data_IF_396769532523
#
_entry.id   IF_396769532523
#
_cell.length_a   1.000
_cell.length_b   1.000
_cell.length_c   1.000
_cell.angle_alpha   90.00
_cell.angle_beta   90.00
_cell.angle_gamma   90.00
#
_symmetry.space_group_name_H-M   'P 1'
#
loop_
_entity.id
_entity.type
_entity.pdbx_description
1 polymer ?
#
# COMPACT_ATOMS: atom_id res chain seq x y z
N UNK A 1 10.64 -14.41 -22.41
CA UNK A 1 9.26 -13.67 -21.33
C UNK A 1 8.14 -13.53 -22.25
N UNK A 2 7.38 -13.52 -22.24
CA UNK A 2 5.81 -13.43 -22.41
C UNK A 2 5.36 -12.47 -21.46
N UNK A 3 5.17 -11.00 -21.09
CA UNK A 3 4.61 -10.29 -20.11
C UNK A 3 3.02 -9.40 -20.72
N UNK A 4 1.94 -9.85 -20.00
CA UNK A 4 0.78 -9.91 -19.82
C UNK A 4 0.55 -8.35 -18.43
N UNK A 5 -0.28 -7.33 -18.90
CA UNK A 5 -0.74 -6.78 -17.75
C UNK A 5 -1.85 -6.19 -18.00
N UNK A 6 -2.99 -6.83 -17.62
CA UNK A 6 -4.66 -6.93 -17.65
C UNK A 6 -4.86 -5.47 -16.94
N UNK A 7 -5.90 -4.93 -17.12
CA UNK A 7 -7.20 -3.93 -16.67
C UNK A 7 -7.05 -4.44 -14.95
N UNK A 8 -6.96 -3.63 -14.36
CA UNK A 8 -7.48 -3.57 -13.06
C UNK A 8 -9.07 -3.49 -13.05
N UNK A 9 -9.68 -4.37 -12.36
CA UNK A 9 -11.56 -4.81 -12.62
C UNK A 9 -11.93 -4.33 -11.00
N UNK A 10 -10.95 -4.22 -9.79
CA UNK A 10 -11.70 -3.95 -8.61
C UNK A 10 -11.83 -2.36 -8.50
N UNK A 11 -13.60 -2.31 -7.70
CA UNK A 11 -13.96 -0.72 -7.60
C UNK A 11 -12.73 -0.20 -7.07
N UNK A 12 -12.56 1.19 -7.35
CA UNK A 12 -12.04 2.02 -7.19
C UNK A 12 -10.44 2.04 -7.38
N UNK A 13 -9.83 0.92 -8.33
CA UNK A 13 -8.35 0.32 -8.51
C UNK A 13 -8.45 1.26 -10.15
N UNK A 14 -7.64 2.17 -9.93
CA UNK A 14 -7.13 2.83 -11.08
C UNK A 14 -5.92 2.51 -11.86
N UNK A 15 -5.07 2.52 -10.78
CA UNK A 15 -3.54 1.96 -10.95
C UNK A 15 -3.39 1.20 -12.38
N UNK A 16 -2.07 0.59 -12.77
CA UNK A 16 -1.93 -0.27 -13.89
C UNK A 16 -0.40 -1.04 -13.43
N UNK A 17 0.00 -1.89 -13.56
CA UNK A 17 0.86 -2.94 -13.37
C UNK A 17 2.35 -2.16 -13.77
N UNK A 18 2.31 -1.75 -14.95
CA UNK A 18 3.63 -1.22 -15.99
C UNK A 18 3.59 0.85 -16.27
N UNK A 19 4.30 1.38 -16.64
CA UNK A 19 3.84 2.09 -17.13
C UNK A 19 4.59 2.62 -18.41
N UNK A 20 4.93 3.15 -19.82
CA UNK A 20 5.87 2.79 -20.83
C UNK A 20 6.94 2.94 -20.54
N UNK A 21 7.61 3.35 -19.82
CA UNK A 21 9.26 3.48 -19.55
C UNK A 21 9.13 1.74 -19.18
N UNK A 22 8.62 1.53 -18.24
CA UNK A 22 8.93 0.01 -18.00
C UNK A 22 8.82 -1.14 -19.15
N UNK A 23 7.51 -0.94 -19.85
CA UNK A 23 7.63 -1.47 -21.40
C UNK A 23 9.12 -1.70 -21.83
N UNK A 24 9.37 -0.29 -22.31
CA UNK A 24 10.37 -0.03 -22.77
C UNK A 24 12.00 -0.82 -22.34
N UNK A 25 11.65 -0.81 -21.19
CA UNK A 25 12.94 -1.44 -20.27
C UNK A 25 12.63 -3.16 -20.44
N UNK A 26 11.70 -3.46 -20.83
CA UNK A 26 11.05 -5.27 -21.07
C UNK A 26 11.67 -5.57 -22.25
N UNK A 27 11.49 -4.68 -23.55
CA UNK A 27 11.56 -4.64 -24.64
C UNK A 27 12.55 -4.89 -25.21
N UNK A 28 13.90 -3.77 -25.00
CA UNK A 28 15.14 -3.26 -25.24
C UNK A 28 16.06 -5.22 -24.42
N UNK A 29 15.90 -5.48 -23.42
CA UNK A 29 15.71 -6.94 -23.17
C UNK A 29 15.15 -8.04 -23.73
N UNK A 30 14.50 -8.17 -24.52
CA UNK A 30 14.11 -8.85 -26.19
C UNK A 30 12.73 -9.75 -25.50
N UNK A 31 12.00 -9.10 -24.66
CA UNK A 31 10.43 -9.60 -23.76
C UNK A 31 9.53 -9.20 -24.73
N UNK A 32 8.33 -9.86 -24.65
CA UNK A 32 7.24 -9.30 -25.24
C UNK A 32 6.26 -8.65 -24.16
N UNK A 33 5.55 -7.72 -24.33
CA UNK A 33 4.54 -7.15 -23.53
C UNK A 33 3.35 -7.07 -24.48
N UNK A 34 2.42 -7.57 -23.30
CA UNK A 34 1.19 -7.56 -23.76
C UNK A 34 0.18 -6.59 -23.34
N UNK A 35 -0.50 -5.44 -22.93
CA UNK A 35 -1.15 -4.68 -22.45
C UNK A 35 -2.81 -4.48 -22.69
N UNK A 36 -3.55 -4.95 -21.95
CA UNK A 36 -5.07 -5.00 -22.14
C UNK A 36 -5.39 -3.59 -22.58
N UNK A 37 -6.13 -3.20 -23.64
CA UNK A 37 -6.76 -1.97 -23.90
C UNK A 37 -7.16 -0.77 -22.96
N UNK A 38 -7.06 0.29 -22.61
CA UNK A 38 -7.46 1.13 -21.45
C UNK A 38 -7.10 0.74 -20.01
N UNK A 39 -6.02 -0.74 -19.93
CA UNK A 39 -4.98 -0.58 -18.67
C UNK A 39 -4.83 0.67 -17.95
N UNK A 40 -4.04 1.56 -18.49
CA UNK A 40 -3.06 2.59 -18.38
C UNK A 40 -4.77 3.73 -18.04
N UNK A 41 -5.24 3.85 -18.47
CA UNK A 41 -6.48 5.22 -18.58
C UNK A 41 -7.01 5.91 -17.20
N UNK A 42 -7.28 4.97 -16.13
CA UNK A 42 -7.05 5.38 -14.81
C UNK A 42 -6.00 6.31 -14.37
N UNK A 43 -4.19 6.28 -14.86
CA UNK A 43 -3.71 6.52 -14.19
C UNK A 43 -3.33 7.70 -15.34
N UNK A 44 -3.84 8.09 -16.09
CA UNK A 44 -3.27 9.05 -17.13
C UNK A 44 -2.12 8.27 -18.20
N UNK A 45 -2.60 7.37 -18.77
CA UNK A 45 -1.74 6.93 -19.50
C UNK A 45 -2.31 6.02 -20.56
N UNK A 46 -2.31 6.38 -21.49
CA UNK A 46 -3.49 5.67 -23.12
C UNK A 46 -2.43 4.80 -23.43
N UNK A 47 -3.16 3.83 -24.61
CA UNK A 47 -3.07 3.10 -24.90
C UNK A 47 -1.36 3.11 -26.28
N UNK A 48 -1.46 4.16 -26.79
CA UNK A 48 -0.73 4.88 -27.69
C UNK A 48 0.64 5.39 -27.08
N UNK A 49 0.80 5.76 -25.94
CA UNK A 49 2.01 5.78 -25.16
C UNK A 49 2.64 4.22 -25.00
N UNK A 50 1.53 3.16 -24.76
CA UNK A 50 2.23 1.54 -24.36
C UNK A 50 2.73 1.22 -25.87
N UNK A 51 1.93 1.51 -26.83
CA UNK A 51 2.31 1.39 -28.64
C UNK A 51 3.70 1.86 -29.01
N UNK A 52 3.90 3.41 -28.43
CA UNK A 52 5.16 3.85 -28.50
C UNK A 52 5.99 3.30 -27.81
N UNK A 53 6.01 2.89 -26.84
CA UNK A 53 7.14 2.16 -25.64
C UNK A 53 7.35 0.86 -26.57
N UNK A 54 6.64 0.27 -27.33
CA UNK A 54 6.73 -1.11 -28.08
C UNK A 54 5.77 -2.02 -27.90
N UNK A 55 5.34 -2.12 -26.77
CA UNK A 55 3.98 -2.66 -26.36
C UNK A 55 2.62 -3.22 -27.44
N UNK A 56 2.27 -4.40 -27.31
CA UNK A 56 1.21 -4.97 -28.30
C UNK A 56 0.22 -4.87 -27.33
N UNK A 57 -1.30 -4.28 -27.56
CA UNK A 57 -2.92 -3.80 -26.89
C UNK A 57 -3.45 -4.71 -27.70
N UNK A 58 -4.24 -5.55 -26.64
CA UNK A 58 -5.18 -6.41 -26.74
C UNK A 58 -6.19 -6.24 -26.41
N UNK A 59 -7.85 -6.34 -27.21
CA UNK A 59 -9.07 -5.77 -26.61
C UNK A 59 -9.22 -6.70 -25.94
N UNK A 60 -9.36 -8.03 -25.72
CA UNK A 60 -9.41 -9.30 -25.24
C UNK A 60 -8.95 -9.51 -23.96
N UNK A 61 -8.97 -8.97 -22.62
CA UNK A 61 -8.62 -9.50 -21.24
C UNK A 61 -8.23 -11.08 -21.04
N UNK A 62 -9.45 -12.04 -21.53
CA UNK A 62 -8.96 -13.54 -21.79
C UNK A 62 -7.44 -13.84 -22.67
N UNK A 63 -7.39 -12.83 -23.67
CA UNK A 63 -6.11 -13.35 -24.64
C UNK A 63 -4.51 -12.97 -23.73
N UNK A 64 -4.74 -11.64 -22.94
CA UNK A 64 -3.79 -11.19 -22.44
C UNK A 64 -3.27 -12.12 -20.85
N UNK A 65 -3.85 -13.11 -20.75
CA UNK A 65 -4.05 -14.21 -19.25
C UNK A 65 -3.46 -15.00 -20.17
N UNK A 66 -3.99 -15.56 -21.66
CA UNK A 66 -3.57 -16.64 -22.16
C UNK A 66 -2.31 -16.89 -22.82
N UNK A 67 -1.52 -15.52 -23.44
CA UNK A 67 -0.38 -14.99 -23.58
C UNK A 67 0.65 -15.48 -23.27
N UNK A 68 0.73 -14.65 -21.98
CA UNK A 68 1.43 -14.11 -20.47
C UNK A 68 1.91 -15.22 -19.94
N UNK A 69 3.80 -15.66 -20.16
CA UNK A 69 3.87 -16.84 -18.76
C UNK A 69 4.00 -15.60 -17.21
N UNK A 70 4.20 -14.46 -17.48
CA UNK A 70 3.99 -13.22 -16.24
C UNK A 70 3.33 -12.34 -16.39
N UNK A 71 2.11 -12.14 -15.61
CA UNK A 71 1.21 -11.49 -14.84
C UNK A 71 2.13 -10.45 -14.38
N UNK A 72 1.59 -8.63 -14.42
CA UNK A 72 2.06 -8.61 -13.87
C UNK A 72 0.64 -7.57 -13.46
N UNK A 73 0.13 -7.08 -12.06
CA UNK A 73 -0.79 -6.50 -11.52
C UNK A 73 -0.63 -5.60 -10.75
N UNK A 74 -1.76 -4.84 -10.20
CA UNK A 74 -1.82 -3.94 -8.75
C UNK A 74 -2.31 -5.00 -7.76
N UNK A 75 -3.47 -5.45 -7.71
CA UNK A 75 -4.17 -6.46 -7.20
C UNK A 75 -4.21 -7.44 -7.36
N UNK A 76 -4.50 -8.26 -6.24
CA UNK A 76 -4.87 -9.60 -6.61
C UNK A 76 -5.82 -10.01 -7.43
N UNK A 77 -6.00 -11.19 -8.18
CA UNK A 77 -7.21 -11.49 -8.82
C UNK A 77 -8.59 -11.74 -8.63
N UNK A 78 -9.01 -10.93 -9.07
CA UNK A 78 -10.70 -11.08 -8.86
C UNK A 78 -11.08 -12.75 -9.21
N UNK A 79 -12.90 -13.17 -8.56
CA UNK A 79 -13.36 -14.14 -8.85
C UNK A 79 -13.46 -14.47 -10.79
N UNK A 80 -13.80 -13.29 -11.31
CA UNK A 80 -14.07 -13.42 -12.61
C UNK A 80 -12.50 -13.68 -13.62
N UNK A 81 -11.43 -13.04 -13.26
CA UNK A 81 -10.13 -13.09 -13.39
C UNK A 81 -9.47 -14.91 -13.34
N UNK A 82 -10.32 -15.77 -12.21
CA UNK A 82 -9.76 -16.95 -11.63
C UNK A 82 -10.04 -18.42 -12.88
N UNK A 83 -10.60 -17.75 -14.24
CA UNK A 83 -10.96 -18.70 -15.20
C UNK A 83 -9.55 -18.59 -15.70
N UNK A 84 -8.75 -17.51 -15.99
CA UNK A 84 -7.61 -17.15 -16.95
C UNK A 84 -6.36 -17.94 -16.34
N UNK A 85 -6.20 -18.01 -14.82
CA UNK A 85 -5.51 -18.57 -14.18
C UNK A 85 -5.00 -19.97 -14.78
N UNK A 86 -3.49 -20.35 -15.17
CA UNK A 86 -3.54 -21.55 -15.72
C UNK A 86 -1.59 -21.47 -15.49
N UNK A 87 -1.76 -23.65 -15.30
CA UNK A 87 -0.60 -24.11 -15.17
C UNK A 87 0.62 -23.54 -15.53
N UNK A 88 1.88 -22.98 -14.53
CA UNK A 88 3.26 -22.73 -14.65
C UNK A 88 2.97 -21.36 -15.45
N UNK A 89 2.13 -20.36 -15.28
CA UNK A 89 1.78 -18.75 -15.38
C UNK A 89 2.57 -18.23 -13.65
N UNK A 90 3.14 -17.34 -13.99
CA UNK A 90 3.77 -16.50 -12.87
C UNK A 90 2.67 -15.22 -12.86
N UNK A 91 2.42 -15.10 -11.63
CA UNK A 91 1.47 -14.11 -11.02
C UNK A 91 2.16 -12.84 -10.42
N UNK A 92 2.71 -11.79 -10.57
CA UNK A 92 3.52 -10.58 -10.08
C UNK A 92 2.46 -9.48 -9.56
N UNK A 93 2.13 -9.38 -7.93
CA UNK A 93 1.53 -8.50 -7.99
C UNK A 93 1.31 -8.33 -6.15
N UNK A 94 -0.07 -7.42 -5.40
CA UNK A 94 -0.13 -8.02 -4.35
C UNK A 94 -1.35 -8.73 -4.26
N UNK A 95 -1.23 -10.07 -3.51
CA UNK A 95 -1.65 -10.73 -3.29
C UNK A 95 -2.52 -11.14 -1.97
N UNK A 96 -2.19 -10.75 -0.49
CA UNK A 96 -2.55 -10.83 0.28
C UNK A 96 -3.66 -11.89 0.61
N UNK A 97 -2.47 -13.04 0.49
CA UNK A 97 -3.19 -15.07 0.25
C UNK A 97 -3.49 -14.88 1.97
N UNK A 98 -3.31 -14.36 3.20
CA UNK A 98 -3.72 -14.87 4.58
C UNK A 98 -5.07 -14.62 4.19
N UNK A 99 -5.63 -13.44 4.23
CA UNK A 99 -7.15 -13.00 4.54
C UNK A 99 -7.72 -13.63 3.43
N UNK A 100 -7.13 -14.40 2.52
CA UNK A 100 -8.09 -14.49 1.16
C UNK A 100 -7.69 -16.10 0.80
N UNK A 101 -8.44 -17.01 1.25
CA UNK A 101 -8.47 -19.00 0.99
C UNK A 101 -8.62 -19.12 -0.06
N UNK A 102 -10.16 -18.53 -0.66
CA UNK A 102 -10.43 -19.05 -1.76
C UNK A 102 -9.13 -18.50 -2.85
N UNK A 103 -8.83 -17.65 -3.18
CA UNK A 103 -7.83 -16.91 -4.09
C UNK A 103 -6.79 -18.45 -3.89
N UNK A 104 -5.96 -18.30 -2.75
CA UNK A 104 -5.17 -19.47 -2.40
C UNK A 104 -5.42 -20.48 -3.14
N UNK A 105 -6.39 -21.31 -2.48
CA UNK A 105 -6.64 -22.44 -3.40
C UNK A 105 -7.14 -22.48 -5.01
N UNK A 106 -7.81 -21.58 -5.61
CA UNK A 106 -7.28 -21.03 -6.67
C UNK A 106 -5.74 -21.24 -7.45
N UNK A 107 -5.24 -20.67 -7.24
CA UNK A 107 -3.66 -20.02 -7.37
C UNK A 107 -2.86 -21.71 -7.47
N UNK A 108 -3.42 -22.62 -6.35
CA UNK A 108 -2.98 -24.16 -5.89
C UNK A 108 -3.65 -25.07 -6.51
N UNK A 109 -4.59 -24.71 -7.11
CA UNK A 109 -5.15 -26.12 -7.96
C UNK A 109 -5.08 -25.70 -9.32
N UNK A 110 -4.44 -24.32 -9.74
CA UNK A 110 -4.16 -24.37 -10.98
C UNK A 110 -2.58 -24.36 -11.23
N UNK A 111 -1.91 -24.39 -9.93
CA UNK A 111 -0.29 -24.68 -10.02
C UNK A 111 0.05 -23.29 -10.79
N UNK A 112 -0.12 -22.11 -10.23
CA UNK A 112 0.24 -20.89 -10.24
C UNK A 112 1.74 -20.65 -9.52
N UNK A 113 2.51 -19.68 -9.70
CA UNK A 113 3.49 -19.11 -9.18
C UNK A 113 2.98 -17.99 -8.96
N UNK A 114 2.26 -17.73 -7.35
CA UNK A 114 2.12 -16.16 -6.78
C UNK A 114 3.37 -15.77 -6.49
N UNK A 115 3.71 -14.53 -6.57
CA UNK A 115 4.80 -13.66 -5.99
C UNK A 115 4.05 -12.40 -6.17
N UNK A 116 4.35 -12.13 -4.02
CA UNK A 116 3.48 -11.25 -3.84
C UNK A 116 4.54 -10.07 -2.98
N UNK A 117 3.78 -9.05 -3.66
CA UNK A 117 4.81 -7.36 -3.35
C UNK A 117 4.65 -7.64 -2.31
N UNK A 118 4.40 -7.37 -1.13
CA UNK A 118 4.21 -7.05 -0.07
C UNK A 118 5.19 -8.50 0.74
N UNK A 119 4.99 -9.47 0.79
CA UNK A 119 6.24 -10.14 0.87
C UNK A 119 8.10 -10.36 0.68
N UNK A 120 8.33 -9.66 -0.40
CA UNK A 120 9.41 -9.38 -0.71
C UNK A 120 10.26 -8.93 0.18
N UNK A 121 11.42 -9.28 0.81
CA UNK A 121 12.14 -8.26 1.36
C UNK A 121 13.69 -8.01 0.85
N UNK A 122 13.89 -6.67 1.37
CA UNK A 122 15.52 -6.13 1.03
C UNK A 122 16.20 -7.60 2.03
N UNK A 123 17.65 -6.72 1.89
CA UNK A 123 18.78 -7.65 2.86
C UNK A 123 18.85 -7.32 4.70
N UNK A 124 17.88 -6.50 4.47
CA UNK A 124 17.43 -5.76 6.09
C UNK A 124 15.90 -5.80 6.47
N UNK A 125 15.58 -6.74 5.67
CA UNK A 125 14.16 -7.33 6.26
C UNK A 125 13.05 -6.20 6.06
N UNK A 126 13.44 -5.27 5.50
CA UNK A 126 12.59 -4.12 5.09
C UNK A 126 11.37 -4.60 3.70
N UNK A 127 10.18 -3.76 3.33
CA UNK A 127 9.35 -4.50 2.51
C UNK A 127 9.71 -3.23 1.11
N UNK A 128 10.36 -3.40 0.49
CA UNK A 128 11.03 -2.31 -0.58
C UNK A 128 9.79 -1.89 -1.83
N UNK A 129 8.66 -3.22 -1.89
CA UNK A 129 7.48 -3.05 -2.86
C UNK A 129 6.56 -2.72 -2.19
N UNK A 130 6.30 -2.63 -0.90
CA UNK A 130 5.29 -1.96 0.24
C UNK A 130 5.66 -0.66 0.39
N UNK A 131 6.63 -0.22 0.61
CA UNK A 131 7.48 1.40 1.26
C UNK A 131 6.49 2.35 0.46
N UNK A 132 6.58 2.11 -1.51
CA UNK A 132 5.98 3.65 -2.03
C UNK A 132 4.87 3.92 -2.02
N UNK A 133 3.81 2.53 -1.61
CA UNK A 133 2.65 2.86 -1.12
C UNK A 133 1.96 3.74 0.34
N UNK A 134 3.13 3.03 1.32
CA UNK A 134 2.94 3.59 2.40
C UNK A 134 3.39 5.29 2.42
N UNK A 135 4.71 5.97 1.58
CA UNK A 135 5.14 6.92 1.30
C UNK A 135 3.64 7.53 0.67
N UNK A 136 2.33 7.41 0.05
CA UNK A 136 1.83 8.07 -0.78
C UNK A 136 0.51 8.25 0.24
N UNK A 137 0.46 7.07 1.00
CA UNK A 137 -0.70 7.12 2.46
C UNK A 137 -0.43 7.81 3.16
N UNK A 138 0.58 8.04 3.41
CA UNK A 138 1.76 9.14 4.56
C UNK A 138 1.22 10.72 4.22
N UNK A 139 1.63 11.01 2.70
CA UNK A 139 1.56 11.87 2.32
C UNK A 139 0.12 12.68 2.28
N UNK A 140 -0.91 11.69 1.52
CA UNK A 140 -2.55 11.78 1.61
C UNK A 140 -3.04 12.37 3.08
N UNK A 141 -2.63 11.34 3.99
CA UNK A 141 -3.16 11.59 4.74
C UNK A 141 -3.29 12.56 5.45
N UNK A 142 -2.01 13.70 5.53
CA UNK A 142 -2.49 15.03 5.47
C UNK A 142 -3.16 15.51 4.84
N UNK A 143 -3.19 15.55 3.63
CA UNK A 143 -4.15 16.12 2.59
C UNK A 143 -5.24 16.38 3.01
N UNK A 144 -5.69 14.90 2.72
CA UNK A 144 -7.07 14.57 3.56
C UNK A 144 -7.81 14.89 4.71
N UNK A 145 -6.54 14.72 5.76
CA UNK A 145 -6.97 15.61 7.36
C UNK A 145 -7.32 17.07 7.29
N UNK A 146 -6.75 18.14 6.50
CA UNK A 146 -6.71 18.99 6.34
C UNK A 146 -8.06 19.28 5.23
N UNK A 147 -8.46 18.95 4.25
CA UNK A 147 -9.96 18.56 3.51
C UNK A 147 -10.82 18.93 4.70
N UNK A 148 -11.07 17.64 5.43
CA UNK A 148 -11.86 17.24 6.75
C UNK A 148 -11.93 17.73 7.78
N UNK A 149 -10.83 18.96 8.05
CA UNK A 149 -10.73 20.10 9.21
C UNK A 149 -11.68 21.21 8.51
N UNK A 150 -11.98 21.42 6.91
CA UNK A 150 -13.18 22.35 7.10
C UNK A 150 -14.14 22.26 7.56
N UNK A 151 -14.99 23.46 7.50
CA UNK A 151 -16.59 23.41 8.32
C UNK A 151 -17.56 23.22 7.32
N UNK A 152 -17.56 23.20 5.95
CA UNK A 152 -18.07 22.65 4.74
C UNK A 152 -18.05 21.05 4.50
N UNK A 153 -16.78 20.35 5.51
CA UNK A 153 -16.82 18.92 5.61
C UNK A 153 -16.76 18.53 6.82
N UNK A 154 -17.57 19.28 7.71
CA UNK A 154 -17.93 18.85 8.97
C UNK A 154 -17.02 18.70 10.22
N UNK A 155 -15.83 19.84 9.56
CA UNK A 155 -14.69 20.00 10.59
C UNK A 155 -14.58 20.60 11.42
N UNK A 156 -13.90 21.49 12.26
CA UNK A 156 -14.24 22.25 13.27
C UNK A 156 -13.76 23.50 12.73
N UNK A 157 -13.37 23.58 11.43
CA UNK A 157 -13.02 25.00 11.15
C UNK A 157 -11.87 25.36 11.11
N UNK A 158 -10.50 24.48 10.84
CA UNK A 158 -8.82 25.06 11.09
C UNK A 158 -8.16 24.83 10.25
N UNK A 159 -7.44 26.00 9.73
CA UNK A 159 -6.58 25.77 8.45
C UNK A 159 -5.00 25.08 9.26
N UNK A 160 -4.23 24.37 8.26
CA UNK A 160 -3.16 23.50 9.24
C UNK A 160 -1.93 24.68 9.46
N UNK A 161 -1.68 25.44 8.66
CA UNK A 161 -0.87 26.55 8.70
C UNK A 161 -0.61 28.13 9.35
N UNK A 162 -2.42 27.74 9.75
CA UNK A 162 -3.03 29.04 10.58
C UNK A 162 -2.65 30.25 9.76
N UNK A 163 -2.48 31.32 10.08
CA UNK A 163 -2.20 32.87 9.31
C UNK A 163 -1.37 33.44 10.12
N UNK A 164 -0.89 34.86 9.92
CA UNK A 164 -0.20 35.91 10.95
C UNK A 164 -1.15 36.48 11.88
N UNK A 165 -0.50 36.32 13.27
CA UNK A 165 -1.60 36.13 14.19
C UNK A 165 -2.61 34.91 14.78
N UNK A 166 -2.62 33.91 14.34
CA UNK A 166 -3.59 33.00 14.26
C UNK A 166 -2.67 31.70 14.61
N UNK A 167 -2.75 30.74 15.09
CA UNK A 167 -1.80 29.26 15.60
C UNK A 167 -2.09 28.08 14.68
N UNK A 168 -0.96 27.70 14.00
CA UNK A 168 -1.19 26.62 12.76
C UNK A 168 -2.08 25.59 14.08
N UNK A 169 -2.71 24.42 13.30
CA UNK A 169 -3.40 23.48 13.97
C UNK A 169 -2.41 22.53 14.15
N UNK A 170 -2.40 21.67 15.14
CA UNK A 170 -2.00 20.46 16.09
C UNK A 170 -2.16 19.41 15.61
N UNK A 171 -0.97 18.85 14.81
CA UNK A 171 -1.14 17.43 14.45
C UNK A 171 -0.47 16.86 15.12
N UNK A 172 -1.13 15.25 15.47
CA UNK A 172 -0.56 14.00 16.17
C UNK A 172 -0.50 13.08 15.13
N UNK A 173 1.01 12.29 15.03
CA UNK A 173 0.93 11.19 14.30
C UNK A 173 1.54 10.02 15.28
N UNK A 174 0.61 8.82 15.18
CA UNK A 174 1.01 7.65 15.75
C UNK A 174 2.01 7.00 15.00
N UNK A 175 2.94 6.59 15.28
CA UNK A 175 4.21 5.99 14.18
C UNK A 175 4.67 6.68 13.93
N UNK A 176 6.33 6.71 13.93
CA UNK A 176 7.49 6.96 13.17
C UNK A 176 7.79 6.27 12.03
N UNK A 177 7.23 4.90 11.43
CA UNK A 177 7.59 4.71 10.43
C UNK A 177 7.65 5.08 9.00
N UNK A 178 6.88 4.41 7.67
CA UNK A 178 7.28 4.92 6.31
C UNK A 178 6.02 6.18 6.55
N UNK A 179 4.88 5.91 6.81
CA UNK A 179 3.58 6.14 6.76
C UNK A 179 3.73 7.91 7.34
N UNK A 180 4.30 7.66 8.68
CA UNK A 180 4.73 8.57 9.80
C UNK A 180 5.47 9.24 9.29
N UNK A 181 6.81 8.94 8.77
CA UNK A 181 7.81 10.37 8.34
C UNK A 181 7.31 10.89 7.48
N UNK A 182 6.55 10.08 6.27
CA UNK A 182 5.57 11.21 5.15
C UNK A 182 4.73 12.08 5.81
N UNK A 183 3.67 11.61 6.52
CA UNK A 183 3.05 12.74 6.93
C UNK A 183 3.77 13.82 7.96
N UNK A 184 5.04 13.57 8.38
CA UNK A 184 5.54 14.20 9.00
C UNK A 184 5.48 15.75 7.69
N UNK A 185 6.86 14.89 7.19
CA UNK A 185 6.91 15.58 6.21
C UNK A 185 6.05 17.04 5.37
N UNK A 186 5.09 16.14 5.02
CA UNK A 186 3.62 16.95 4.64
C UNK A 186 3.04 18.04 5.19
N UNK A 187 2.75 17.45 6.67
CA UNK A 187 2.20 18.42 7.80
C UNK A 187 2.94 19.93 8.30
N UNK A 188 4.78 19.34 8.59
CA UNK A 188 5.55 20.16 8.39
C UNK A 188 5.51 20.95 7.44
N UNK A 189 5.90 20.83 6.40
CA UNK A 189 5.95 21.64 4.54
C UNK A 189 4.38 22.48 4.95
N UNK A 190 3.57 21.88 5.43
CA UNK A 190 1.99 22.98 5.27
C UNK A 190 2.04 23.38 6.74
N UNK A 191 3.32 24.02 7.42
CA UNK A 191 3.22 24.16 8.72
C UNK A 191 2.51 24.13 10.11
N UNK A 192 1.90 23.42 9.83
CA UNK A 192 1.33 22.52 11.08
C UNK A 192 2.30 22.88 12.20
N UNK A 193 2.28 22.43 13.64
CA UNK A 193 2.34 22.43 14.40
C UNK A 193 2.30 20.65 15.42
N UNK A 194 3.67 19.87 14.27
CA UNK A 194 3.73 18.58 14.84
C UNK A 194 4.51 17.63 15.98
N UNK A 195 3.62 16.67 16.27
CA UNK A 195 3.99 16.04 17.46
C UNK A 195 4.14 14.61 16.79
N UNK A 196 4.82 13.71 16.72
CA UNK A 196 5.00 12.43 16.47
C UNK A 196 5.45 11.28 17.58
N UNK A 197 4.69 10.69 17.86
CA UNK A 197 4.63 8.97 18.80
C UNK A 197 5.30 8.20 18.41
N UNK A 198 6.51 7.55 18.98
CA UNK A 198 6.39 6.23 18.62
C UNK A 198 6.75 5.40 19.87
N UNK A 199 7.02 4.18 19.72
CA UNK A 199 7.18 3.29 20.69
C UNK A 199 9.27 3.03 20.34
N UNK A 200 9.62 3.42 19.38
CA UNK A 200 11.45 2.67 18.93
C UNK A 200 11.75 4.51 18.73
N UNK A 201 12.81 4.58 19.56
CA UNK A 201 13.45 5.58 19.90
C UNK A 201 14.17 5.60 18.77
N UNK A 202 14.96 4.72 18.04
CA UNK A 202 15.56 5.30 17.06
C UNK A 202 14.91 5.74 15.59
N UNK A 203 13.73 5.77 15.45
CA UNK A 203 12.78 6.15 14.63
C UNK A 203 12.98 7.61 15.18
N UNK A 204 12.70 7.80 16.50
CA UNK A 204 12.53 8.94 16.42
C UNK A 204 13.29 9.89 16.75
N UNK A 205 15.25 9.36 17.08
CA UNK A 205 15.72 9.96 16.96
C UNK A 205 16.25 10.39 15.22
N UNK A 206 16.03 9.28 14.44
CA UNK A 206 16.07 9.59 12.96
C UNK A 206 15.43 10.68 12.28
N UNK A 207 14.10 11.26 12.97
CA UNK A 207 13.41 11.94 12.48
C UNK A 207 13.48 13.45 13.46
N UNK A 208 14.13 13.48 14.47
CA UNK A 208 14.73 14.31 15.24
C UNK A 208 15.84 15.24 14.52
N UNK A 209 16.75 14.52 13.39
CA UNK A 209 17.92 14.68 13.09
C UNK A 209 17.59 14.89 11.78
N UNK A 210 16.27 14.87 10.88
CA UNK A 210 15.93 15.29 9.74
C UNK A 210 15.17 16.92 9.92
N UNK A 211 14.20 16.73 10.99
CA UNK A 211 13.01 18.07 11.16
C UNK A 211 13.67 18.95 12.17
N UNK A 212 14.64 18.06 13.39
CA UNK A 212 15.01 19.11 14.07
C UNK A 212 13.46 19.93 14.95
N UNK A 213 13.96 20.49 15.68
CA UNK A 213 12.94 22.31 16.30
C UNK A 213 11.03 22.09 15.99
N UNK A 214 11.26 21.66 14.10
CA UNK A 214 9.94 21.58 13.59
C UNK A 214 8.80 20.62 13.96
N UNK A 215 9.29 19.54 14.51
CA UNK A 215 8.71 18.34 14.98
C UNK A 215 8.77 18.45 16.81
N UNK A 216 7.72 18.04 17.32
CA UNK A 216 8.17 17.31 18.74
C UNK A 216 8.16 15.81 18.49
N UNK A 217 8.63 15.05 19.45
CA UNK A 217 8.91 13.63 19.70
C UNK A 217 8.41 13.05 20.85
N UNK A 218 7.69 12.14 20.80
CA UNK A 218 7.67 11.52 22.31
C UNK A 218 7.69 9.69 22.68
N UNK A 219 7.69 9.14 23.47
CA UNK A 219 7.48 8.26 23.44
C UNK A 219 5.92 7.87 23.38
N UNK A 220 5.93 6.41 23.01
CA UNK A 220 4.40 5.92 22.97
C UNK A 220 4.34 5.18 24.13
N UNK A 221 3.28 6.18 24.80
CA UNK A 221 2.51 5.23 26.09
C UNK A 221 1.21 6.11 25.97
N UNK A 222 0.38 5.50 26.96
CA UNK A 222 -0.84 5.97 27.20
C UNK A 222 -1.14 7.46 27.54
N UNK A 223 -0.38 7.71 28.59
CA UNK A 223 -0.35 8.90 29.32
C UNK A 223 0.25 9.78 27.81
N UNK A 224 1.18 9.73 27.03
CA UNK A 224 1.80 10.72 26.09
C UNK A 224 0.77 10.91 24.90
N UNK A 225 -0.13 9.89 24.52
CA UNK A 225 -1.12 9.67 23.64
C UNK A 225 -2.34 10.10 23.93
N UNK A 226 -2.74 10.34 25.04
CA UNK A 226 -3.96 10.76 25.64
C UNK A 226 -3.61 12.39 25.67
N UNK A 227 -2.47 13.23 26.55
CA UNK A 227 -2.26 14.31 25.97
C UNK A 227 -1.72 14.85 25.37
N UNK A 228 -1.18 14.36 23.93
CA UNK A 228 -1.20 14.80 22.56
C UNK A 228 -2.59 14.75 21.78
N UNK A 229 -3.69 13.54 22.24
CA UNK A 229 -4.26 14.00 21.55
C UNK A 229 -5.75 14.92 22.04
N UNK A 230 -5.08 15.32 23.26
CA UNK A 230 -6.61 15.82 23.91
C UNK A 230 -6.47 17.28 23.28
N UNK A 231 -5.92 18.12 22.48
CA UNK A 231 -5.60 19.50 22.37
C UNK A 231 -5.10 19.03 20.61
N UNK A 232 -5.49 17.98 19.83
CA UNK A 232 -5.29 17.83 18.67
C UNK A 232 -6.40 18.00 17.32
N UNK A 233 -5.80 19.03 16.41
CA UNK A 233 -6.78 19.52 15.34
C UNK A 233 -7.44 18.01 14.54
N UNK A 234 -5.63 17.44 14.34
CA UNK A 234 -5.48 16.37 13.53
C UNK A 234 -4.37 15.29 13.69
N UNK A 235 -5.29 14.13 14.06
CA UNK A 235 -4.61 12.87 14.14
C UNK A 235 -4.32 12.39 13.19
N UNK A 236 -3.07 11.55 12.77
CA UNK A 236 -3.02 10.55 11.63
C UNK A 236 -2.55 9.49 12.33
N UNK A 237 -2.88 7.82 12.35
CA UNK A 237 -3.01 6.90 12.38
C UNK A 237 -2.15 5.54 11.65
N UNK A 238 -0.37 5.59 11.79
CA UNK A 238 0.27 5.38 10.49
C UNK A 238 1.08 3.90 11.44
N UNK A 239 0.63 3.17 12.61
CA UNK A 239 1.09 2.46 12.90
C UNK A 239 1.18 0.85 12.12
N UNK A 240 2.16 0.30 11.78
CA UNK A 240 2.04 -1.08 11.01
C UNK A 240 2.88 -2.32 11.92
N UNK A 241 2.05 -3.20 11.48
CA UNK A 241 3.09 -4.48 12.97
C UNK A 241 2.84 -5.35 11.58
N UNK A 242 4.07 -5.92 10.80
CA UNK A 242 4.30 -6.67 10.06
C UNK A 242 3.24 -7.95 10.16
N UNK A 243 2.62 -8.98 9.61
CA UNK A 243 1.77 -9.87 9.55
C UNK A 243 0.88 -9.69 11.45
N UNK A 244 0.43 -8.58 12.11
CA UNK A 244 -0.11 -8.71 12.84
C UNK A 244 -1.11 -7.58 12.81
N UNK A 245 -2.47 -7.63 13.64
CA UNK A 245 -3.11 -6.26 13.32
C UNK A 245 -2.34 -5.12 14.18
N UNK A 246 -2.95 -3.92 13.61
CA UNK A 246 -2.43 -2.80 14.81
C UNK A 246 -3.06 -2.64 15.60
N UNK A 247 -2.35 -2.19 17.05
CA UNK A 247 -2.57 -2.16 18.08
C UNK A 247 -3.59 -1.03 18.19
N UNK A 248 -4.51 -1.26 19.49
CA UNK A 248 -5.56 -0.20 19.78
C UNK A 248 -4.94 1.05 20.53
N UNK A 249 -4.07 1.84 20.06
CA UNK A 249 -3.62 3.59 20.47
C UNK A 249 -4.48 3.71 21.07
N UNK A 250 -5.70 4.40 20.91
CA UNK A 250 -6.89 5.51 20.68
C UNK A 250 -7.92 4.54 21.44
N UNK A 251 -8.19 4.64 22.60
CA UNK A 251 -9.51 4.11 23.06
C UNK A 251 -10.89 4.95 22.79
N UNK A 252 -12.25 4.49 22.27
CA UNK A 252 -13.22 5.10 22.96
C UNK A 252 -13.73 6.34 23.71
N UNK A 253 -12.91 5.86 24.98
CA UNK A 253 -13.11 6.91 25.99
C UNK A 253 -12.23 8.04 25.97
N UNK A 254 -10.83 7.47 24.73
CA UNK A 254 -10.12 9.03 24.67
C UNK A 254 -11.29 10.29 23.61
N UNK A 255 -11.61 9.87 23.15
CA UNK A 255 -12.17 10.84 21.72
C UNK A 255 -13.14 11.65 22.96
N UNK A 256 -13.60 11.59 24.35
CA UNK A 256 -14.23 12.45 24.56
C UNK A 256 -13.20 13.43 24.78
N UNK A 257 -11.84 13.50 25.14
CA UNK A 257 -11.21 14.47 25.19
C UNK A 257 -10.76 15.56 23.97
N UNK A 258 -11.16 14.70 23.07
CA UNK A 258 -10.97 15.77 21.50
C UNK A 258 -11.52 16.78 21.19
N UNK A 259 -10.95 17.75 20.65
CA UNK A 259 -12.46 18.67 20.46
C UNK A 259 -13.24 18.33 19.35
N UNK A 260 -14.50 18.63 19.09
CA UNK A 260 -15.47 19.04 18.32
C UNK A 260 -15.06 18.94 16.63
N UNK A 261 -15.30 18.27 15.83
CA UNK A 261 -14.70 18.01 14.50
C UNK A 261 -13.54 18.48 14.49
N UNK A 262 -12.54 17.72 15.59
CA UNK A 262 -11.38 17.28 15.12
C UNK A 262 -11.43 16.09 14.19
N UNK A 263 -10.32 15.82 13.59
CA UNK A 263 -10.08 14.79 12.35
C UNK A 263 -8.88 13.63 12.83
N UNK A 264 -9.68 12.43 12.51
CA UNK A 264 -8.48 11.13 12.93
C UNK A 264 -8.45 10.81 11.51
N UNK A 265 -7.34 10.54 10.64
CA UNK A 265 -7.28 10.17 9.84
C UNK A 265 -6.32 8.23 10.16
N UNK A 266 -6.96 7.05 10.24
CA UNK A 266 -6.96 6.24 10.36
C UNK A 266 -6.17 5.51 9.00
N UNK A 267 -4.75 5.28 8.70
CA UNK A 267 -4.04 4.43 7.51
C UNK A 267 -3.59 3.12 7.73
N UNK A 268 -3.77 2.97 9.09
CA UNK A 268 -3.70 1.42 9.78
C UNK A 268 -5.17 0.57 9.24
N UNK A 269 -6.30 1.16 8.89
CA UNK A 269 -7.37 0.07 9.21
C UNK A 269 -7.49 -0.78 8.27
N UNK A 270 -6.31 -1.36 7.05
CA UNK A 270 -6.23 -2.14 6.57
C UNK A 270 -5.86 -3.90 7.78
N UNK A 271 -5.42 -3.36 8.71
CA UNK A 271 -4.93 -4.18 9.88
C UNK A 271 -5.82 -4.11 10.84
N UNK A 272 -6.97 -3.37 10.83
CA UNK A 272 -7.71 -3.20 11.77
C UNK A 272 -7.71 -2.29 12.49
N UNK A 273 -7.06 -0.91 12.24
CA UNK A 273 -7.08 0.35 12.54
C UNK A 273 -6.33 0.46 14.07
N UNK A 274 -5.96 1.75 14.43
CA UNK A 274 -5.02 1.91 15.39
C UNK A 274 -6.46 2.58 16.58
N UNK A 275 -7.35 2.90 15.92
CA UNK A 275 -8.68 3.48 16.98
C UNK A 275 -9.34 2.62 17.30
N UNK A 276 -10.04 2.57 18.38
CA UNK A 276 -11.00 1.67 18.73
C UNK A 276 -12.11 1.36 18.30
N UNK A 277 -12.66 2.53 17.75
CA UNK A 277 -13.78 3.17 16.56
C UNK A 277 -13.65 3.34 15.39
N UNK A 278 -12.46 2.74 14.88
CA UNK A 278 -11.86 2.53 13.38
C UNK A 278 -12.87 1.57 12.71
N UNK A 279 -13.89 1.89 11.85
CA UNK A 279 -14.08 0.78 10.74
C UNK A 279 -13.39 1.32 9.61
N UNK A 280 -13.78 0.10 8.21
CA UNK A 280 -13.45 0.63 6.80
C UNK A 280 -14.30 1.19 5.90
N UNK A 281 -14.06 2.33 5.37
CA UNK A 281 -15.28 2.95 4.61
C UNK A 281 -14.78 2.60 3.15
N UNK A 282 -15.14 4.13 2.79
CA UNK A 282 -14.68 3.91 0.49
C UNK A 282 -15.06 5.50 0.67
N UNK A 283 -13.86 5.15 -0.99
CA UNK A 283 -13.79 6.41 -1.54
C UNK A 283 -15.12 7.50 -1.29
N UNK A 284 -15.79 6.72 -2.00
CA UNK A 284 -17.52 7.40 -2.28
C UNK A 284 -17.95 7.70 -0.94
N UNK A 285 -17.93 7.04 0.09
CA UNK A 285 -18.37 7.75 1.54
C UNK A 285 -17.22 7.40 2.74
N UNK A 286 -16.41 8.55 2.69
CA UNK A 286 -15.06 8.07 3.54
C UNK A 286 -14.87 8.33 4.82
N UNK A 287 -16.17 9.37 5.42
CA UNK A 287 -16.01 9.64 6.57
C UNK A 287 -17.59 9.75 6.98
N UNK A 288 -16.87 9.17 8.91
CA UNK A 288 -18.20 9.00 9.66
C UNK A 288 -17.63 9.81 10.92
N UNK A 289 -18.73 10.00 11.93
CA UNK A 289 -18.74 10.60 13.34
C UNK A 289 -18.70 9.70 14.16
N UNK A 290 -17.78 9.48 15.29
CA UNK A 290 -18.14 8.80 17.12
C UNK A 290 -17.37 10.25 17.62
N UNK A 291 -18.73 10.61 18.49
CA UNK A 291 -18.44 11.20 19.87
C UNK A 291 -18.14 13.02 18.96
N UNK A 292 -18.88 13.14 18.34
CA UNK A 292 -18.11 14.32 17.29
C UNK A 292 -16.60 14.18 17.01
N UNK A 293 -16.20 13.79 16.99
CA UNK A 293 -15.34 13.27 16.23
C UNK A 293 -15.29 12.86 14.51
N UNK A 294 -14.59 13.34 13.75
CA UNK A 294 -14.64 12.88 12.70
C UNK A 294 -13.51 11.86 12.07
N UNK A 295 -14.07 10.70 11.36
CA UNK A 295 -13.03 9.49 11.21
C UNK A 295 -13.32 9.78 9.61
N UNK A 296 -11.90 9.48 9.32
CA UNK A 296 -11.43 8.74 7.72
C UNK A 296 -10.69 7.61 7.59
N UNK A 297 -11.33 6.31 7.17
CA UNK A 297 -10.57 5.45 7.26
C UNK A 297 -11.47 4.54 6.26
N UNK A 298 -10.76 5.01 4.76
CA UNK A 298 -10.16 4.57 3.57
C UNK A 298 -9.52 3.57 3.00
N UNK A 299 -9.56 2.36 3.24
CA UNK A 299 -8.53 1.19 2.83
C UNK A 299 -7.58 1.48 1.50
N UNK A 300 -6.96 1.51 1.43
CA UNK A 300 -6.06 1.35 -0.18
C UNK A 300 -6.20 3.06 -0.74
N UNK A 301 -5.62 3.85 0.31
CA UNK A 301 -5.27 5.11 0.25
C UNK A 301 -5.21 5.86 -1.35
N UNK A 302 -3.89 5.02 -1.29
CA UNK A 302 -3.22 5.23 -2.67
C UNK A 302 -3.67 5.03 -4.02
N UNK A 303 -4.78 4.78 -4.02
CA UNK A 303 -5.58 4.04 -5.40
C UNK A 303 -6.19 5.19 -5.36
N UNK A 304 -6.59 6.56 -4.53
CA UNK A 304 -7.03 7.76 -5.17
C UNK A 304 -6.25 8.56 -5.78
N UNK A 305 -5.06 8.10 -6.51
CA UNK A 305 -4.00 8.92 -6.64
C UNK A 305 -3.00 8.24 -7.91
N UNK A 306 -3.68 7.50 -8.42
CA UNK A 306 -3.42 5.98 -9.50
C UNK A 306 -2.01 6.62 -10.01
N UNK A 307 -2.11 7.77 -10.95
CA UNK A 307 -0.85 8.55 -11.50
C UNK A 307 0.52 7.64 -10.60
N UNK A 308 0.00 8.79 -9.55
CA UNK A 308 1.69 9.16 -8.90
C UNK A 308 1.70 7.32 -8.41
N UNK A 309 1.08 6.83 -7.59
CA UNK A 309 1.36 5.20 -6.81
C UNK A 309 1.31 4.56 -8.27
N UNK A 310 0.84 4.40 -9.64
CA UNK A 310 1.28 3.73 -10.85
C UNK A 310 3.01 3.66 -10.86
N UNK A 311 3.32 4.79 -10.99
CA UNK A 311 4.90 5.53 -11.20
C UNK A 311 5.50 4.97 -10.17
N UNK A 312 5.26 5.12 -8.98
CA UNK A 312 5.84 4.77 -7.77
C UNK A 312 6.23 2.99 -7.77
N UNK A 313 5.10 2.66 -7.86
CA UNK A 313 4.96 1.40 -7.69
C UNK A 313 5.98 0.71 -8.74
N UNK A 314 5.34 1.09 -9.86
CA UNK A 314 6.55 0.80 -11.49
C UNK A 314 7.90 0.65 -11.16
N UNK A 315 8.36 1.99 -10.37
CA UNK A 315 9.77 2.14 -9.97
C UNK A 315 10.66 0.99 -9.15
N UNK A 316 9.81 0.38 -7.99
CA UNK A 316 10.46 -0.51 -7.39
C UNK A 316 9.92 -1.72 -8.06
N UNK A 317 9.10 -2.33 -8.78
CA UNK A 317 8.95 -3.47 -9.11
C UNK A 317 9.29 -3.65 -10.20
N UNK A 318 9.73 -3.12 -11.54
CA UNK A 318 10.86 -3.24 -12.70
C UNK A 318 11.81 -3.83 -12.45
N UNK A 319 12.83 -3.89 -11.37
CA UNK A 319 13.71 -4.68 -11.35
C UNK A 319 13.63 -6.01 -11.01
N UNK A 320 12.70 -6.21 -10.40
CA UNK A 320 12.21 -7.86 -10.20
C UNK A 320 11.53 -8.29 -11.46
N UNK A 321 10.78 -7.75 -12.45
CA UNK A 321 9.91 -8.40 -13.47
C UNK A 321 11.19 -8.23 -13.89
N UNK A 322 12.35 -7.69 -14.54
CA UNK A 322 13.27 -7.64 -16.01
C UNK A 322 14.25 -8.91 -14.93
N UNK A 323 14.45 -9.00 -13.83
CA UNK A 323 15.07 -10.47 -12.76
C UNK A 323 14.15 -11.66 -13.64
N UNK A 324 13.12 -11.76 -13.15
CA UNK A 324 12.06 -12.71 -13.10
C UNK A 324 11.73 -12.98 -14.90
N UNK A 325 11.78 -11.81 -15.94
CA UNK A 325 11.42 -12.54 -16.92
C UNK A 325 12.64 -12.78 -17.77
N UNK A 326 14.16 -11.88 -17.56
CA UNK A 326 15.59 -12.13 -17.92
C UNK A 326 16.04 -13.74 -17.79
N UNK A 327 15.77 -13.81 -15.88
CA UNK A 327 16.45 -15.27 -15.67
C UNK A 327 15.52 -16.31 -15.30
N UNK A 328 14.40 -16.50 -15.59
CA UNK A 328 13.22 -17.08 -15.25
C UNK A 328 13.34 -17.60 -13.50
N UNK A 329 11.71 -17.40 -12.99
CA UNK A 329 11.62 -18.17 -11.47
C UNK A 329 12.77 -18.59 -10.70
N UNK A 330 13.73 -19.48 -11.30
CA UNK A 330 14.98 -20.60 -10.37
C UNK A 330 16.01 -19.58 -10.38
N UNK A 331 16.43 -19.12 -11.60
CA UNK A 331 17.70 -18.24 -11.51
C UNK A 331 17.86 -16.82 -10.36
N UNK A 332 16.55 -16.30 -10.59
CA UNK A 332 15.78 -15.45 -10.18
C UNK A 332 15.57 -15.39 -8.68
N UNK A 333 14.84 -16.30 -8.00
CA UNK A 333 14.98 -16.49 -6.17
C UNK A 333 16.25 -17.13 -5.74
N UNK A 334 17.37 -17.84 -6.44
CA UNK A 334 18.86 -18.23 -6.26
C UNK A 334 19.73 -16.92 -6.01
N UNK A 335 18.80 -15.92 -7.30
CA UNK A 335 20.12 -14.45 -7.14
C UNK A 335 19.62 -13.46 -6.13
N UNK A 336 18.33 -13.32 -5.70
CA UNK A 336 17.77 -12.86 -4.94
C UNK A 336 16.95 -12.91 -3.99
N UNK A 337 17.70 -13.35 -2.42
CA UNK A 337 16.65 -14.02 -0.98
C UNK A 337 15.59 -13.53 -0.70
N UNK A 338 15.46 -12.34 -1.04
CA UNK A 338 14.19 -10.94 -0.65
C UNK A 338 13.05 -11.49 -1.88
N UNK A 339 13.42 -11.60 -2.93
CA UNK A 339 12.66 -12.22 -4.14
C UNK A 339 12.03 -13.77 -3.69
N UNK A 340 12.83 -14.44 -3.23
CA UNK A 340 12.60 -16.01 -2.97
C UNK A 340 11.47 -15.60 -1.76
N UNK A 341 11.00 -14.87 -0.73
CA UNK A 341 10.76 -14.76 0.11
C UNK A 341 9.37 -14.16 -0.49
N UNK A 342 9.14 -13.43 -1.49
CA UNK A 342 7.62 -13.34 -2.54
C UNK A 342 7.05 -14.47 -2.94
N UNK A 343 7.77 -15.57 -2.98
CA UNK A 343 6.96 -16.73 -3.44
C UNK A 343 6.16 -17.27 -2.33
N UNK A 344 4.84 -17.25 -2.54
CA UNK A 344 3.57 -17.32 -1.68
C UNK A 344 3.11 -18.82 -2.26
N UNK A 345 3.18 -19.21 -3.35
CA UNK A 345 2.53 -20.51 -3.73
C UNK A 345 3.45 -20.43 -5.30
N UNK A 346 3.86 -22.03 -5.26
CA UNK A 346 4.57 -22.58 -6.06
C UNK A 346 4.02 -24.35 -6.81
N UNK A 347 3.60 -24.31 -8.00
CA UNK A 347 3.31 -25.68 -8.92
C UNK A 347 2.03 -26.43 -7.63
N UNK A 348 1.02 -25.45 -7.01
CA UNK A 348 0.12 -26.35 -6.19
C UNK A 348 0.70 -26.49 -4.41
N UNK A 349 1.70 -25.93 -4.34
CA UNK A 349 2.11 -25.89 -3.10
C UNK A 349 2.16 -24.34 -2.31
N UNK A 350 2.22 -24.19 -0.92
CA UNK A 350 2.05 -23.17 -0.24
C UNK A 350 3.35 -22.87 0.38
N UNK A 351 3.89 -21.72 -0.21
CA UNK A 351 5.40 -21.80 -0.35
C UNK A 351 6.19 -20.36 1.04
N UNK A 352 5.03 -19.65 1.51
CA UNK A 352 5.17 -19.00 2.75
C UNK A 352 4.50 -19.39 3.93
N UNK A 353 5.17 -19.19 5.27
CA UNK A 353 5.08 -19.91 5.99
C UNK A 353 3.95 -18.93 6.75
N UNK A 354 3.54 -17.80 6.85
CA UNK A 354 2.60 -17.29 7.33
C UNK A 354 1.26 -17.30 6.33
N UNK A 355 0.90 -17.34 5.63
CA UNK A 355 0.01 -18.04 4.49
C UNK A 355 -0.32 -19.14 4.96
N UNK A 356 0.40 -20.30 5.04
CA UNK A 356 0.17 -21.52 5.57
C UNK A 356 -0.46 -22.01 7.28
N UNK A 357 0.07 -20.61 8.04
CA UNK A 357 -0.11 -20.68 8.91
C UNK A 357 -1.47 -20.00 9.66
N UNK A 358 -1.92 -19.04 8.55
CA UNK A 358 -2.83 -18.46 8.71
C UNK A 358 -4.33 -19.01 8.18
N UNK A 359 -4.03 -19.74 7.20
CA UNK A 359 -5.09 -21.19 6.80
C UNK A 359 -5.10 -22.34 7.23
N UNK A 360 -4.38 -22.86 7.75
CA UNK A 360 -4.29 -24.10 8.42
C UNK A 360 -3.76 -24.97 7.54
N UNK A 361 -2.94 -24.76 6.11
CA UNK A 361 -2.43 -25.21 5.40
C UNK A 361 -0.56 -25.73 5.40
N UNK A 362 -0.75 -27.28 4.47
CA UNK A 362 0.63 -27.36 4.85
C UNK A 362 1.77 -26.22 4.08
N UNK A 363 2.70 -26.04 4.61
CA UNK A 363 4.17 -25.19 4.19
C UNK A 363 5.39 -26.64 3.46
N UNK A 364 5.28 -26.00 2.25
CA UNK A 364 6.57 -26.85 1.72
C UNK A 364 7.35 -25.46 1.32
N UNK A 365 8.63 -26.09 1.83
CA UNK A 365 10.20 -25.01 1.20
C UNK A 365 10.26 -25.20 -0.40
N UNK A 366 10.08 -23.66 -0.92
CA UNK A 366 10.69 -23.44 -1.83
C UNK A 366 11.54 -24.54 -3.04
N UNK A 367 12.90 -24.83 -1.92
CA UNK A 367 13.62 -25.63 -2.00
C UNK A 367 13.40 -27.29 -2.84
N UNK A 368 12.10 -27.69 -1.91
CA UNK A 368 11.78 -28.64 -2.18
C UNK A 368 10.66 -29.45 -3.48
N UNK A 369 10.20 -27.86 -4.18
CA UNK A 369 9.56 -28.60 -5.18
C UNK A 369 10.52 -28.41 -6.09
N UNK A 370 10.53 -29.41 -7.07
CA UNK A 370 10.99 -29.83 -8.30
C UNK A 370 10.45 -28.92 -9.55
#
# INVERSE_FOLDING_TARGET
>A
MIIGVPKEIKPDEYRVGLVPAAVRALREEGHTVYIERGAGEGSGISDREYEEAGAQILDDPAEVWARADLIIKVKEPTPIEYAHLREGQILFTYLHLAPAPELTRQLLARKVTGIAYETITDAHGYLPLLTPMSEVAGRMAVQVGATYLQKTHGGRGVLLGGVPGVLPAKVVILGAGVVGTNAVRIAVGMGAHVTVIDKNLDRLRYLDDIFGSQIRTLVSNTHNIWNAIENADLVICGVLIPGAAAPKLITRRMLSCMHKGAVIVDVSVDQGGCVETSRPTTHSDPVFFVDDVLHYCVPNMPGAVPRTSTFALTNVTLPYAVKLASMGLRAAVQSDPGLKMGVNTHKGYVTHPAVAESQGLEYTPLEEIE
#
